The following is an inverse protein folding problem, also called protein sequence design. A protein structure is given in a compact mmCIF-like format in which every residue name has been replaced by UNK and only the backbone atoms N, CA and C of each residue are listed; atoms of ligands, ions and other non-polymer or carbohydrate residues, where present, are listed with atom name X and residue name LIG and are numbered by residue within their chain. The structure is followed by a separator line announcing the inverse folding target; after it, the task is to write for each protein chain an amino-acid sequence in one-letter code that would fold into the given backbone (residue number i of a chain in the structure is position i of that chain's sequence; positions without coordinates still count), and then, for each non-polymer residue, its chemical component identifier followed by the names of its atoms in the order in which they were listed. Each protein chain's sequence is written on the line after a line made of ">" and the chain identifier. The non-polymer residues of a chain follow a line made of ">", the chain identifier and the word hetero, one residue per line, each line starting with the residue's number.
data_IF_589849729502
#
_entry.id   IF_589849729502
#
_cell.length_a   1.000
_cell.length_b   1.000
_cell.length_c   1.000
_cell.angle_alpha   90.00
_cell.angle_beta   90.00
_cell.angle_gamma   90.00
#
_symmetry.space_group_name_H-M   'P 1'
#
loop_
_entity.id
_entity.type
_entity.pdbx_description
1 polymer ?
#
# COMPACT_ATOMS: atom_id res chain seq x y z
N UNK A 1 0.45 11.64 15.08
CA UNK A 1 1.51 11.69 16.38
C UNK A 1 2.59 11.11 16.15
N UNK A 2 3.94 12.31 16.88
CA UNK A 2 5.17 11.95 16.52
C UNK A 2 5.47 10.36 16.43
N UNK A 3 5.43 9.32 17.42
CA UNK A 3 5.80 8.00 17.51
C UNK A 3 5.16 7.08 16.11
N UNK A 4 3.83 7.68 15.49
CA UNK A 4 2.81 6.79 14.69
C UNK A 4 4.00 7.47 13.39
N UNK A 5 4.44 8.38 12.97
CA UNK A 5 5.70 8.99 12.00
C UNK A 5 6.66 8.40 11.84
N UNK A 6 7.32 8.03 12.92
CA UNK A 6 8.62 7.88 13.36
C UNK A 6 8.56 5.84 13.33
N UNK A 7 7.40 5.24 13.70
CA UNK A 7 7.03 4.04 13.24
C UNK A 7 7.18 3.87 12.04
N UNK A 8 5.97 4.61 11.48
CA UNK A 8 6.19 4.49 9.51
C UNK A 8 7.69 4.67 8.83
N UNK A 9 8.35 6.01 9.03
CA UNK A 9 9.55 6.15 8.93
C UNK A 9 10.79 4.68 8.97
N UNK A 10 11.00 4.71 10.06
CA UNK A 10 11.82 3.38 10.58
C UNK A 10 11.56 2.09 9.75
N UNK A 11 10.05 1.70 9.23
CA UNK A 11 10.11 0.62 9.04
C UNK A 11 11.23 -0.14 7.75
N UNK A 12 11.72 -1.12 7.79
CA UNK A 12 12.59 -1.45 7.10
C UNK A 12 11.42 -2.15 5.73
N UNK A 13 10.47 -2.48 6.12
CA UNK A 13 9.27 -3.37 5.34
C UNK A 13 7.88 -3.04 5.06
N UNK A 14 7.59 -2.14 4.01
CA UNK A 14 6.00 -1.06 3.86
C UNK A 14 5.53 -1.77 2.67
N UNK A 15 4.06 -2.45 3.01
CA UNK A 15 3.07 -2.73 1.62
C UNK A 15 2.52 -1.09 1.99
N UNK A 16 2.18 -0.36 1.07
CA UNK A 16 1.30 1.47 0.61
C UNK A 16 -0.23 0.66 -0.31
N UNK A 17 -1.28 0.37 -0.02
CA UNK A 17 -1.96 0.01 -0.57
C UNK A 17 -2.78 1.78 -1.73
N UNK A 18 -3.98 1.40 -1.71
CA UNK A 18 -4.37 3.00 -2.41
C UNK A 18 -4.98 3.65 -0.93
N UNK A 19 -4.24 4.93 -0.70
CA UNK A 19 -4.81 5.44 0.06
C UNK A 19 -5.38 6.98 0.09
N UNK A 20 -7.02 7.36 1.27
CA UNK A 20 -7.16 8.49 0.78
C UNK A 20 -6.48 9.68 0.22
N UNK A 21 -7.39 10.55 0.21
CA UNK A 21 -6.63 11.97 -0.18
C UNK A 21 -5.85 13.12 0.77
N UNK A 22 -6.40 12.89 2.11
CA UNK A 22 -6.85 13.40 3.15
C UNK A 22 -5.31 12.75 3.55
N UNK A 23 -4.87 11.93 3.63
CA UNK A 23 -3.79 10.57 3.71
C UNK A 23 -2.29 10.86 3.10
N UNK A 24 -2.74 10.98 2.17
CA UNK A 24 -1.63 10.09 0.78
C UNK A 24 -0.71 11.93 0.56
N UNK A 25 -1.14 13.01 0.58
CA UNK A 25 0.24 13.84 0.81
C UNK A 25 1.27 13.61 1.96
N UNK A 26 0.77 13.39 3.23
CA UNK A 26 1.42 13.17 4.84
C UNK A 26 2.49 12.10 4.29
N UNK A 27 2.05 10.96 3.76
CA UNK A 27 2.30 9.93 3.96
C UNK A 27 3.38 9.65 2.55
N UNK A 28 3.11 10.60 1.53
CA UNK A 28 4.05 11.12 0.28
C UNK A 28 5.48 11.74 0.66
N UNK A 29 5.03 12.88 2.24
CA UNK A 29 6.42 13.53 2.34
C UNK A 29 7.22 13.21 3.48
N UNK A 30 6.39 11.65 4.18
CA UNK A 30 6.88 10.71 5.02
C UNK A 30 7.99 9.99 4.83
N UNK A 31 7.51 9.50 3.34
CA UNK A 31 8.50 8.25 2.76
C UNK A 31 9.02 8.54 1.55
N UNK A 32 9.02 9.90 1.43
CA UNK A 32 9.97 10.49 -0.04
C UNK A 32 8.96 9.77 -1.37
N UNK A 33 7.76 9.99 -1.11
CA UNK A 33 7.39 9.23 -2.40
C UNK A 33 7.31 10.32 -3.57
N UNK A 34 7.77 10.06 -4.69
CA UNK A 34 7.72 11.20 -5.78
C UNK A 34 5.92 11.31 -6.43
N UNK A 35 6.07 12.56 -7.27
CA UNK A 35 4.79 12.66 -7.95
C UNK A 35 4.38 11.22 -8.87
N UNK A 36 5.32 10.63 -9.81
CA UNK A 36 5.37 9.92 -10.51
C UNK A 36 4.43 8.35 -9.57
N UNK A 37 5.15 8.04 -8.74
CA UNK A 37 4.65 7.34 -7.27
C UNK A 37 3.46 7.44 -7.22
N UNK A 38 3.58 8.17 -6.86
CA UNK A 38 1.71 8.64 -6.48
C UNK A 38 0.45 7.77 -7.04
N UNK A 39 0.73 8.19 -8.57
CA UNK A 39 -0.06 7.44 -9.60
C UNK A 39 -0.49 5.59 -9.03
N UNK A 40 0.58 5.05 -8.50
CA UNK A 40 0.18 3.61 -7.62
C UNK A 40 -0.35 3.78 -6.25
N UNK A 41 -0.63 4.27 -6.00
CA UNK A 41 -1.61 4.88 -4.85
C UNK A 41 -2.67 5.63 -4.63
N UNK A 42 -2.85 6.18 -5.90
CA UNK A 42 -3.96 6.95 -6.10
C UNK A 42 -4.75 6.27 -7.04
N UNK A 43 -6.24 6.37 -6.43
CA UNK A 43 -7.51 5.59 -6.54
C UNK A 43 -7.23 4.53 -7.50
N UNK A 44 -6.32 3.34 -7.12
CA UNK A 44 -5.77 2.36 -7.56
C UNK A 44 -6.89 1.14 -7.30
N UNK A 45 -7.20 -0.04 -8.54
CA UNK A 45 -7.77 -1.12 -8.03
C UNK A 45 -7.39 -2.34 -6.31
N UNK A 46 -7.83 -2.52 -6.16
CA UNK A 46 -7.39 -3.62 -4.50
C UNK A 46 -6.35 -4.35 -5.24
N UNK A 47 -5.20 -4.49 -4.08
CA UNK A 47 -4.32 -5.06 -4.70
C UNK A 47 -3.04 -4.64 -4.98
N UNK A 48 -3.17 -2.98 -5.43
CA UNK A 48 -2.17 -2.44 -6.07
C UNK A 48 -1.91 -1.66 -5.41
N UNK A 49 -0.77 -0.79 -5.19
CA UNK A 49 0.48 -0.22 -4.38
C UNK A 49 1.53 -0.03 -4.80
N UNK A 50 2.33 0.10 -3.26
CA UNK A 50 3.99 0.22 -3.31
C UNK A 50 4.76 -0.43 -2.32
N UNK A 51 5.39 -0.91 -2.63
CA UNK A 51 6.20 -1.79 -1.81
C UNK A 51 7.53 -1.12 -1.31
N UNK A 52 7.71 -0.07 -0.48
CA UNK A 52 8.61 0.05 0.17
C UNK A 52 9.75 -1.00 1.17
N UNK A 53 11.27 -1.23 0.21
CA UNK A 53 11.90 -1.85 1.14
C UNK A 53 13.08 -1.20 1.03
N UNK A 54 13.95 -0.78 2.39
CA UNK A 54 15.25 -0.03 2.74
C UNK A 54 14.77 1.55 1.89
N UNK A 55 15.48 1.86 1.03
CA UNK A 55 15.04 3.15 0.71
C UNK A 55 14.48 3.04 -0.70
N UNK A 56 13.95 1.54 -1.28
CA UNK A 56 13.53 1.54 -2.57
C UNK A 56 12.01 1.60 -2.49
N UNK A 57 11.29 2.55 -3.44
CA UNK A 57 10.22 2.36 -3.39
C UNK A 57 9.64 1.36 -4.85
N UNK A 58 9.05 0.42 -4.57
CA UNK A 58 8.69 -0.14 -6.23
C UNK A 58 7.31 -0.63 -6.31
N UNK A 59 6.56 -0.17 -7.36
CA UNK A 59 4.95 -0.58 -7.17
C UNK A 59 4.83 -2.02 -7.60
N UNK A 60 3.62 -2.49 -7.03
CA UNK A 60 3.14 -3.64 -7.10
C UNK A 60 1.86 -4.00 -7.43
N UNK A 61 1.61 -4.54 -8.16
CA UNK A 61 0.05 -5.68 -8.61
C UNK A 61 -0.05 -6.46 -7.92
N UNK A 62 -0.83 -7.07 -7.51
CA UNK A 62 -1.20 -8.45 -6.55
C UNK A 62 -2.45 -8.79 -7.42
N UNK A 63 -2.60 -9.31 -8.12
CA UNK A 63 -4.14 -9.64 -8.68
C UNK A 63 -4.08 -11.27 -8.90
N UNK A 64 -4.57 -11.78 -8.00
CA UNK A 64 -4.71 -12.68 -7.24
C UNK A 64 -5.76 -13.51 -7.92
N UNK A 65 -5.86 -15.20 -8.36
CA UNK A 65 -6.99 -15.95 -8.46
C UNK A 65 -8.37 -15.70 -7.85
N UNK A 66 -9.23 -15.22 -7.97
CA UNK A 66 -10.61 -15.73 -7.22
C UNK A 66 -10.87 -16.78 -6.90
N UNK A 67 -11.08 -17.60 -8.36
CA UNK A 67 -11.26 -18.99 -7.65
C UNK A 67 -10.85 -19.96 -7.36
N UNK A 68 -9.89 -19.68 -6.09
CA UNK A 68 -8.91 -20.67 -5.25
C UNK A 68 -9.20 -20.55 -4.13
N UNK A 69 -9.18 -21.80 -3.74
CA UNK A 69 -9.31 -21.73 -1.94
C UNK A 69 -8.66 -21.12 -0.95
N UNK A 70 -7.18 -20.84 -1.62
CA UNK A 70 -6.48 -19.55 -0.64
C UNK A 70 -7.11 -18.27 -1.02
N UNK A 71 -7.62 -17.85 -2.13
CA UNK A 71 -8.06 -16.84 -2.13
C UNK A 71 -9.09 -16.26 -1.14
N UNK A 72 -10.15 -17.12 -1.30
CA UNK A 72 -11.00 -17.24 0.00
C UNK A 72 -10.52 -17.64 1.18
N UNK A 73 -9.15 -18.04 1.81
CA UNK A 73 -8.80 -18.41 2.87
C UNK A 73 -8.23 -16.41 3.39
N UNK A 74 -7.75 -15.52 2.33
CA UNK A 74 -7.06 -14.68 2.34
C UNK A 74 -7.96 -13.69 2.43
N UNK A 75 -8.66 -13.64 1.47
CA UNK A 75 -9.89 -12.28 1.36
C UNK A 75 -10.25 -11.75 2.87
N UNK A 76 -9.68 -10.40 3.12
CA UNK A 76 -10.75 -10.11 4.15
C UNK A 76 -11.96 -9.03 3.57
N UNK A 77 -12.17 -9.23 2.46
CA UNK A 77 -13.42 -8.69 1.71
C UNK A 77 -14.64 -8.83 2.37
N UNK A 78 -15.22 -8.06 3.57
CA UNK A 78 -16.82 -8.56 4.79
C UNK A 78 -17.36 -9.31 2.92
N UNK A 79 -18.14 -10.14 3.42
CA UNK A 79 -19.49 -11.06 2.41
C UNK A 79 -18.98 -11.18 0.96
N UNK A 80 -17.59 -11.57 1.01
CA UNK A 80 -17.03 -12.25 -0.24
C UNK A 80 -16.80 -13.91 -0.33
N UNK A 81 -17.97 -14.56 -1.06
CA UNK A 81 -17.93 -16.18 -1.08
C UNK A 81 -16.91 -16.36 -2.21
#
# INVERSE_FOLDING_TARGET
>A
SHTARTMLANSEFLIMLNQASTDRLELAKLLNISELQMDYITNVGAGHGLIKVGSSLVPFINNFPKNTKLYKLMSTKPGEQ
#
